data_IF_927155687499
#
_entry.id   IF_927155687499
#
_cell.length_a   1.000
_cell.length_b   1.000
_cell.length_c   1.000
_cell.angle_alpha   90.00
_cell.angle_beta   90.00
_cell.angle_gamma   90.00
#
_symmetry.space_group_name_H-M   'P 1'
#
loop_
_entity.id
_entity.type
_entity.pdbx_description
1 polymer ?
#
# COMPACT_ATOMS: atom_id res chain seq x y z
N UNK A 1 -11.33 -2.87 10.96
CA UNK A 1 -10.74 -3.47 10.07
C UNK A 1 -11.63 -4.31 9.41
N UNK A 2 -12.23 -3.89 7.89
CA UNK A 2 -13.34 -5.16 7.42
C UNK A 2 -12.67 -6.39 7.81
N UNK A 3 -11.67 -6.57 7.50
CA UNK A 3 -11.43 -8.13 6.94
C UNK A 3 -11.77 -8.95 8.76
N UNK A 4 -11.30 -7.89 9.43
CA UNK A 4 -11.26 -8.66 11.03
C UNK A 4 -12.92 -8.75 11.06
N UNK A 5 -13.62 -7.80 10.93
CA UNK A 5 -15.07 -7.85 11.05
C UNK A 5 -15.80 -9.01 10.08
N UNK A 6 -15.42 -9.15 8.63
CA UNK A 6 -15.99 -10.42 7.73
C UNK A 6 -15.20 -11.77 8.27
N UNK A 7 -14.17 -11.68 8.69
CA UNK A 7 -13.94 -13.03 9.75
C UNK A 7 -14.40 -13.32 10.78
N UNK A 8 -14.85 -12.33 11.84
CA UNK A 8 -15.23 -12.55 12.82
C UNK A 8 -17.05 -12.94 12.84
N UNK A 9 -17.92 -12.29 12.23
CA UNK A 9 -19.02 -11.97 11.59
C UNK A 9 -19.41 -12.31 11.07
N UNK A 10 -18.94 -12.81 9.72
CA UNK A 10 -19.27 -13.52 9.21
C UNK A 10 -18.83 -15.04 9.35
N UNK A 11 -19.71 -15.99 9.93
CA UNK A 11 -19.61 -17.29 9.65
C UNK A 11 -19.73 -17.52 8.03
N UNK A 12 -18.84 -18.27 7.21
CA UNK A 12 -19.08 -18.12 5.97
C UNK A 12 -20.30 -19.40 5.65
N UNK A 13 -21.96 -19.13 5.80
CA UNK A 13 -22.81 -20.26 5.54
C UNK A 13 -22.60 -20.66 3.93
N UNK A 14 -22.61 -20.04 3.14
CA UNK A 14 -22.67 -20.04 1.68
C UNK A 14 -21.82 -20.51 1.06
N UNK A 15 -19.90 -20.70 1.39
CA UNK A 15 -19.10 -21.31 1.10
C UNK A 15 -18.85 -22.81 2.02
N UNK A 16 -19.49 -23.80 0.70
CA UNK A 16 -19.16 -25.40 1.29
C UNK A 16 -17.96 -25.63 1.68
N UNK A 17 -16.64 -24.91 1.13
CA UNK A 17 -15.27 -25.40 0.85
C UNK A 17 -14.59 -23.97 1.30
N UNK A 18 -13.04 -24.47 1.97
CA UNK A 18 -12.24 -23.12 2.01
C UNK A 18 -11.62 -22.87 0.60
N UNK A 19 -11.10 -21.72 0.37
CA UNK A 19 -10.06 -20.90 -1.01
C UNK A 19 -9.21 -20.55 -0.32
N UNK A 20 -7.68 -20.97 -0.78
CA UNK A 20 -6.71 -20.36 -0.26
C UNK A 20 -6.38 -18.82 -1.37
N UNK A 21 -6.52 -17.98 -0.23
CA UNK A 21 -6.11 -16.28 -0.73
C UNK A 21 -4.87 -16.12 -0.27
N UNK A 22 -4.07 -15.42 -0.84
CA UNK A 22 -2.54 -14.98 -0.87
C UNK A 22 -2.59 -13.34 -0.43
N UNK A 23 -1.57 -13.13 -0.20
CA UNK A 23 -1.52 -11.48 -0.07
C UNK A 23 -2.73 -10.73 1.16
N UNK A 24 -2.80 -11.65 1.83
CA UNK A 24 -3.38 -11.24 2.98
C UNK A 24 -5.51 -10.96 2.31
N UNK A 25 -5.62 -11.00 1.15
CA UNK A 25 -6.89 -11.67 0.71
C UNK A 25 -8.00 -12.50 1.44
N UNK A 26 -8.87 -12.81 1.20
CA UNK A 26 -9.83 -13.57 1.65
C UNK A 26 -10.92 -13.75 0.75
N UNK A 27 -11.63 -15.45 1.64
CA UNK A 27 -12.69 -15.34 0.18
C UNK A 27 -13.89 -14.62 0.62
N UNK A 28 -14.54 -14.06 -1.09
CA UNK A 28 -15.57 -13.26 -0.77
C UNK A 28 -17.00 -13.95 -0.45
N UNK A 29 -17.88 -13.17 0.55
CA UNK A 29 -18.38 -14.10 1.09
C UNK A 29 -19.75 -14.62 0.14
N UNK A 30 -19.97 -13.39 -0.85
CA UNK A 30 -20.59 -13.29 -1.87
C UNK A 30 -20.71 -14.16 -3.33
N UNK A 31 -19.00 -14.29 -3.59
CA UNK A 31 -18.89 -15.72 -4.13
C UNK A 31 -17.34 -16.11 -3.97
N UNK A 32 -18.03 -17.60 -3.26
CA UNK A 32 -17.19 -18.39 -2.70
C UNK A 32 -15.95 -19.17 -3.92
N UNK A 33 -15.75 -18.88 -5.07
CA UNK A 33 -15.40 -19.01 -6.57
C UNK A 33 -14.23 -18.55 -6.55
N UNK A 34 -14.46 -16.90 -5.61
CA UNK A 34 -12.78 -15.53 -5.71
C UNK A 34 -12.31 -15.58 -4.29
N UNK A 35 -11.74 -14.50 -4.56
CA UNK A 35 -11.04 -13.63 -2.85
C UNK A 35 -10.97 -12.50 -3.67
N UNK A 36 -11.51 -11.65 -2.29
CA UNK A 36 -11.14 -10.30 -2.09
C UNK A 36 -10.40 -10.49 -1.61
N UNK A 37 -9.39 -9.17 -2.51
CA UNK A 37 -7.91 -8.61 -2.69
C UNK A 37 -7.95 -7.09 -1.56
N UNK A 38 -6.71 -7.11 -1.07
CA UNK A 38 -6.62 -5.97 -0.34
C UNK A 38 -6.43 -4.91 -1.35
N UNK A 39 -5.89 -3.84 -1.46
CA UNK A 39 -5.75 -3.07 -2.40
C UNK A 39 -4.34 -2.87 -2.83
N UNK A 40 -3.61 -2.83 -4.19
CA UNK A 40 -2.36 -3.88 -4.37
C UNK A 40 -2.39 -4.95 -4.97
N UNK A 41 -3.44 -5.29 -4.91
CA UNK A 41 -3.34 -7.05 -5.15
C UNK A 41 -4.21 -7.77 -6.07
N UNK A 42 -4.33 -8.37 -7.09
CA UNK A 42 -5.22 -9.20 -8.13
C UNK A 42 -5.02 -10.54 -8.15
N UNK A 43 -6.02 -10.94 -8.88
CA UNK A 43 -6.14 -12.10 -9.32
C UNK A 43 -7.32 -12.79 -8.79
N UNK A 44 -7.19 -13.85 -8.88
CA UNK A 44 -8.77 -15.00 -8.52
C UNK A 44 -8.26 -15.73 -6.99
N UNK A 45 -7.02 -15.32 -6.95
CA UNK A 45 -6.59 -15.44 -5.34
C UNK A 45 -5.76 -14.76 -4.42
N UNK A 46 -5.67 -13.68 -5.55
CA UNK A 46 -4.93 -12.53 -4.96
C UNK A 46 -3.09 -12.40 -5.14
N UNK A 47 -2.68 -13.55 -6.32
CA UNK A 47 -1.34 -13.65 -6.11
C UNK A 47 -0.79 -12.68 -6.97
N UNK A 48 -1.65 -12.17 -7.68
CA UNK A 48 -0.64 -10.91 -8.61
C UNK A 48 -0.68 -9.66 -7.69
N UNK A 49 0.41 -9.13 -8.54
CA UNK A 49 0.38 -7.45 -8.15
C UNK A 49 -0.64 -6.71 -8.92
N UNK A 50 -1.36 -5.69 -8.25
CA UNK A 50 -2.21 -4.80 -9.12
C UNK A 50 -1.53 -4.31 -10.61
N UNK A 51 -2.12 -4.51 -11.27
CA UNK A 51 -1.67 -3.91 -12.77
C UNK A 51 -1.56 -2.38 -12.73
N UNK A 52 -0.61 -1.80 -13.65
CA UNK A 52 0.18 -0.61 -13.84
C UNK A 52 -1.17 0.31 -13.34
N UNK A 53 -1.35 1.37 -12.83
CA UNK A 53 -2.62 2.41 -12.97
C UNK A 53 -1.96 3.56 -14.02
N UNK A 54 -2.71 3.88 -14.61
CA UNK A 54 -2.88 5.45 -15.54
C UNK A 54 -2.24 6.56 -14.62
N UNK A 55 -1.17 7.18 -15.51
CA UNK A 55 -0.20 8.28 -14.73
C UNK A 55 0.84 7.98 -14.42
N UNK A 56 0.74 6.83 -13.16
CA UNK A 56 2.22 5.51 -12.69
C UNK A 56 3.13 4.92 -13.39
N UNK A 57 4.20 5.16 -12.57
CA UNK A 57 5.03 4.99 -13.59
C UNK A 57 5.87 3.31 -13.54
N UNK A 58 5.58 2.32 -12.39
CA UNK A 58 5.82 1.13 -11.80
C UNK A 58 5.13 0.77 -10.87
N UNK A 59 4.84 -0.60 -10.85
CA UNK A 59 3.97 -1.34 -9.69
C UNK A 59 4.71 -1.86 -8.62
N UNK A 60 5.50 -2.24 -9.21
CA UNK A 60 6.93 -2.90 -8.81
C UNK A 60 8.06 -2.32 -8.82
N UNK A 61 8.84 -2.15 -7.72
CA UNK A 61 10.57 -1.44 -7.27
C UNK A 61 11.10 -2.58 -6.58
N UNK A 62 12.67 -2.73 -6.96
CA UNK A 62 13.68 -3.45 -6.11
C UNK A 62 14.16 -2.70 -5.75
N UNK A 63 14.49 -1.97 -4.55
CA UNK A 63 15.33 -0.83 -3.30
C UNK A 63 16.81 -1.70 -3.82
N UNK A 64 17.87 -1.26 -4.27
CA UNK A 64 19.20 -1.75 -3.79
C UNK A 64 19.53 -0.82 -2.75
N UNK A 65 20.90 -1.19 -2.52
CA UNK A 65 21.69 -0.78 -1.14
C UNK A 65 21.82 0.97 -1.63
N UNK A 66 21.57 1.23 -3.20
CA UNK A 66 22.12 2.72 -3.31
C UNK A 66 20.50 3.40 -2.81
N UNK A 67 20.99 4.60 -1.99
CA UNK A 67 19.60 5.72 -1.99
C UNK A 67 19.30 5.71 -3.21
N UNK A 68 18.09 5.76 -3.73
CA UNK A 68 17.18 6.14 -4.73
C UNK A 68 15.87 7.20 -4.36
N UNK A 69 15.78 8.19 -5.08
CA UNK A 69 14.45 9.19 -4.67
C UNK A 69 13.13 8.61 -5.92
N UNK A 70 12.18 9.59 -5.66
CA UNK A 70 11.24 9.81 -6.67
C UNK A 70 10.14 10.71 -6.51
N UNK A 71 9.37 11.15 -6.97
CA UNK A 71 8.24 12.09 -6.31
C UNK A 71 6.95 11.93 -7.40
N UNK A 72 6.43 11.47 -6.31
CA UNK A 72 4.95 11.30 -7.43
C UNK A 72 4.14 13.40 -7.18
N UNK A 73 3.63 13.59 -8.43
CA UNK A 73 2.63 14.79 -8.22
C UNK A 73 1.78 14.26 -9.19
N UNK A 74 1.00 15.29 -9.02
CA UNK A 74 -0.61 15.64 -9.63
C UNK A 74 -1.83 14.06 -9.31
N UNK A 75 -2.50 14.71 -9.99
CA UNK A 75 -3.76 13.64 -10.18
C UNK A 75 -4.13 12.47 -10.50
N UNK A 76 -3.93 11.38 -9.40
CA UNK A 76 -3.14 9.65 -9.96
C UNK A 76 -3.71 9.30 -9.00
N UNK A 77 -4.13 7.99 -8.66
CA UNK A 77 -3.82 6.86 -7.48
C UNK A 77 -2.85 5.98 -8.40
N UNK A 78 -2.17 5.90 -7.43
CA UNK A 78 -1.05 4.68 -7.23
C UNK A 78 -1.06 3.64 -6.43
N UNK A 79 -0.53 2.39 -6.73
CA UNK A 79 -0.21 1.99 -5.85
C UNK A 79 1.27 1.07 -6.35
N UNK A 80 2.16 0.75 -5.52
CA UNK A 80 3.73 0.63 -5.84
C UNK A 80 4.07 -0.50 -4.73
N UNK A 81 4.91 -1.01 -4.93
CA UNK A 81 5.13 -2.12 -4.35
C UNK A 81 7.20 -2.29 -4.25
N UNK A 82 7.48 -2.10 -3.15
CA UNK A 82 9.10 -2.25 -2.87
C UNK A 82 9.27 -3.60 -2.40
N UNK A 83 9.78 -4.08 -3.12
CA UNK A 83 10.19 -5.37 -2.50
C UNK A 83 11.60 -5.62 -2.43
N UNK A 84 12.52 -6.40 -1.21
CA UNK A 84 14.00 -6.75 -1.23
C UNK A 84 14.30 -8.15 -1.06
N UNK A 85 15.40 -8.88 -0.98
CA UNK A 85 15.61 -9.83 -0.10
C UNK A 85 15.00 -10.53 1.09
N UNK A 86 14.45 -11.15 1.09
CA UNK A 86 13.37 -12.23 2.39
C UNK A 86 14.51 -11.54 3.91
N UNK A 87 15.77 -11.56 3.90
CA UNK A 87 16.48 -11.44 5.10
C UNK A 87 16.92 -10.15 5.15
N UNK A 88 16.37 -9.04 3.97
CA UNK A 88 16.75 -7.26 3.70
C UNK A 88 15.31 -6.64 4.28
N UNK A 89 15.14 -5.39 4.88
CA UNK A 89 14.41 -4.90 4.72
C UNK A 89 14.66 -3.90 4.10
N UNK A 90 13.84 -2.28 4.26
CA UNK A 90 13.42 -1.14 3.60
C UNK A 90 13.53 -0.05 4.11
N UNK A 91 14.64 0.88 4.48
CA UNK A 91 14.76 2.35 4.54
C UNK A 91 13.71 2.83 4.09
N UNK A 92 12.63 3.64 4.11
CA UNK A 92 11.61 4.56 3.27
C UNK A 92 11.62 6.00 4.13
N UNK A 93 12.30 7.16 3.44
CA UNK A 93 12.30 7.91 4.28
C UNK A 93 11.73 8.88 3.42
N UNK A 94 10.51 9.40 4.12
CA UNK A 94 9.33 10.67 3.61
C UNK A 94 10.23 11.88 3.73
N UNK A 95 10.75 12.60 2.93
CA UNK A 95 10.77 13.97 2.32
C UNK A 95 10.38 15.08 2.86
N UNK A 96 9.25 15.05 1.75
CA UNK A 96 8.54 16.13 1.99
C UNK A 96 6.87 15.82 1.59
N UNK A 97 5.93 16.00 1.69
CA UNK A 97 4.32 16.11 1.48
C UNK A 97 3.65 16.95 1.46
N UNK A 98 2.57 17.14 0.25
CA UNK A 98 1.86 18.29 0.39
C UNK A 98 0.79 17.37 -0.21
N UNK A 99 -0.27 17.50 0.14
CA UNK A 99 -1.78 16.97 -0.27
C UNK A 99 -2.84 17.33 0.14
N UNK A 100 -3.17 18.02 -0.72
CA UNK A 100 -4.79 19.25 -0.47
C UNK A 100 -5.81 18.66 -1.11
N UNK A 101 -7.00 19.21 -1.21
CA UNK A 101 -7.52 19.49 0.63
C UNK A 101 -7.71 18.34 1.48
N UNK A 102 -7.05 18.90 2.89
CA UNK A 102 -7.10 18.04 3.76
C UNK A 102 -7.60 19.26 5.45
N UNK A 103 -8.25 18.17 5.70
CA UNK A 103 -8.38 18.87 7.43
C UNK A 103 -7.47 18.54 8.31
N UNK A 104 -6.46 19.72 8.18
CA UNK A 104 -4.95 19.17 9.03
C UNK A 104 -5.61 18.77 11.01
N UNK A 105 -5.11 17.94 11.71
CA UNK A 105 -4.35 17.05 11.72
C UNK A 105 -4.87 15.81 10.89
N UNK A 106 -5.82 15.24 10.44
CA UNK A 106 -6.51 14.42 9.87
C UNK A 106 -5.95 14.37 8.21
N UNK A 107 -5.53 13.26 7.82
CA UNK A 107 -5.93 13.52 6.30
C UNK A 107 -6.88 12.77 6.02
N UNK A 108 -7.24 13.07 4.77
CA UNK A 108 -8.46 12.66 3.93
C UNK A 108 -8.41 11.52 3.09
N UNK A 109 -8.69 10.64 2.85
CA UNK A 109 -8.58 9.32 2.26
C UNK A 109 -8.25 9.87 0.91
N UNK A 110 -8.82 10.43 -0.14
CA UNK A 110 -8.83 10.67 -1.51
C UNK A 110 -7.14 11.57 -1.60
N UNK A 111 -6.48 12.41 -0.53
CA UNK A 111 -5.35 13.36 -0.70
C UNK A 111 -4.50 12.79 0.44
N UNK A 112 -4.19 11.30 0.17
CA UNK A 112 -3.09 10.90 1.26
C UNK A 112 -1.67 10.46 0.30
N UNK A 113 -0.39 9.98 1.34
CA UNK A 113 0.21 8.91 0.86
C UNK A 113 -0.20 8.03 1.90
N UNK A 114 -0.18 6.52 1.97
CA UNK A 114 -0.03 6.13 2.90
C UNK A 114 1.24 4.93 2.66
N UNK A 115 1.73 4.51 3.90
CA UNK A 115 2.99 3.41 3.66
C UNK A 115 2.59 2.27 4.50
N UNK A 116 1.92 1.48 4.04
CA UNK A 116 2.31 0.01 4.70
C UNK A 116 3.60 -0.79 5.13
N UNK A 117 4.09 -0.63 5.63
CA UNK A 117 5.16 -0.84 6.44
C UNK A 117 5.49 -2.15 7.60
N UNK A 118 4.15 -2.44 7.98
CA UNK A 118 3.71 -3.62 8.95
C UNK A 118 3.87 -4.96 8.78
N UNK A 119 4.44 -6.08 9.37
CA UNK A 119 4.45 -7.46 9.23
C UNK A 119 2.92 -7.50 8.10
N UNK A 120 1.93 -7.63 8.74
CA UNK A 120 0.69 -7.75 8.29
C UNK A 120 0.25 -6.25 7.12
N UNK A 121 0.13 -6.68 5.90
CA UNK A 121 -0.07 -5.37 4.71
C UNK A 121 -1.71 -5.50 4.90
N UNK A 122 -2.57 -6.19 5.68
CA UNK A 122 -4.06 -5.71 5.67
C UNK A 122 -4.71 -4.87 6.11
N UNK A 123 -3.67 -4.45 7.18
CA UNK A 123 -4.15 -3.19 8.26
C UNK A 123 -3.73 -1.88 7.43
N UNK A 124 -4.37 -1.08 7.99
CA UNK A 124 -3.77 0.38 7.65
C UNK A 124 -2.57 1.03 7.86
N UNK A 125 -1.97 1.30 6.79
CA UNK A 125 -0.48 1.83 7.00
C UNK A 125 -0.59 3.23 7.70
N UNK A 126 0.44 4.18 7.70
CA UNK A 126 1.03 5.21 8.25
C UNK A 126 0.69 6.08 6.88
N UNK A 127 -0.45 7.51 7.02
CA UNK A 127 -0.63 7.93 6.38
C UNK A 127 -0.64 9.65 6.48
N UNK A 128 -0.22 10.09 5.49
CA UNK A 128 0.62 11.42 5.77
C UNK A 128 -0.18 12.41 4.15
N UNK A 129 -0.48 13.65 4.73
CA UNK A 129 -1.06 14.49 3.83
C UNK A 129 -0.23 15.60 3.93
N UNK A 130 0.49 16.05 4.93
CA UNK A 130 1.53 17.40 4.85
C UNK A 130 2.41 16.95 5.77
N UNK A 131 4.09 16.44 5.56
CA UNK A 131 5.03 16.91 5.87
C UNK A 131 6.16 17.71 5.29
N UNK A 132 6.68 18.57 6.43
CA UNK A 132 7.88 19.58 5.95
C UNK A 132 9.09 18.92 6.04
N UNK A 133 8.92 18.55 7.61
CA UNK A 133 10.52 17.69 8.07
C UNK A 133 10.77 16.33 7.21
N UNK A 134 11.66 15.59 7.45
CA UNK A 134 11.57 14.47 6.49
C UNK A 134 11.59 13.50 7.91
N UNK A 135 10.74 12.46 7.63
CA UNK A 135 10.16 11.14 8.49
C UNK A 135 10.54 9.70 7.85
N UNK A 136 11.55 8.90 9.14
CA UNK A 136 12.52 7.86 8.39
C UNK A 136 10.86 6.82 9.07
N UNK A 137 11.02 5.81 7.85
CA UNK A 137 10.05 4.42 8.21
C UNK A 137 11.41 3.49 7.98
N UNK A 138 11.39 2.59 8.64
CA UNK A 138 11.91 0.91 8.52
C UNK A 138 10.78 -0.14 8.24
N UNK A 139 10.79 -0.10 7.11
CA UNK A 139 10.20 -1.88 7.18
C UNK A 139 10.02 -2.93 8.30
N UNK A 140 9.09 -3.65 8.29
CA UNK A 140 8.79 -4.92 9.24
C UNK A 140 9.38 -6.02 8.80
N UNK A 141 9.42 -6.04 7.32
CA UNK A 141 9.96 -7.57 6.33
C UNK A 141 10.26 -6.91 5.27
N UNK A 142 10.69 -7.40 4.33
CA UNK A 142 11.38 -7.14 2.91
C UNK A 142 10.16 -6.60 1.83
N UNK A 143 9.40 -5.82 2.60
CA UNK A 143 8.44 -5.47 1.85
C UNK A 143 7.53 -4.25 1.89
N UNK A 144 7.42 -3.42 1.33
CA UNK A 144 6.47 -1.54 1.80
C UNK A 144 5.47 -1.88 0.63
N UNK A 145 4.22 -1.43 0.97
CA UNK A 145 3.07 -1.15 0.14
C UNK A 145 3.33 0.58 0.16
N UNK A 146 3.00 1.11 -0.82
CA UNK A 146 2.87 2.49 -0.94
C UNK A 146 1.82 3.16 -1.71
N UNK A 147 0.77 3.88 -1.02
CA UNK A 147 -0.44 3.70 -1.83
C UNK A 147 -0.03 5.99 -1.99
N UNK A 148 -0.27 6.19 -3.20
CA UNK A 148 -0.37 8.04 -3.61
C UNK A 148 -1.97 7.57 -3.92
N UNK A 149 -2.60 8.86 -3.37
CA UNK A 149 -4.05 9.38 -3.84
C UNK A 149 -3.88 10.88 -3.79
N UNK A 150 -3.92 11.14 -4.93
CA UNK A 150 -4.62 12.49 -5.28
C UNK A 150 -5.54 12.94 -6.57
N UNK A 151 -6.34 14.03 -5.42
CA UNK A 151 -7.33 14.56 -6.37
C UNK A 151 -7.23 15.99 -6.81
N UNK A 152 -5.98 16.57 -6.97
CA UNK A 152 -5.05 17.89 -7.58
C UNK A 152 -3.90 17.47 -7.87
N UNK A 153 -4.02 18.89 -8.79
CA UNK A 153 -2.57 18.92 -9.58
C UNK A 153 -1.67 19.21 -9.16
N UNK A 154 -1.94 19.95 -7.92
CA UNK A 154 -0.26 20.85 -6.90
C UNK A 154 -0.07 19.92 -5.75
N UNK A 155 -0.96 19.05 -5.79
CA UNK A 155 -0.22 17.76 -4.96
C UNK A 155 0.70 16.44 -5.38
N UNK A 156 1.42 16.50 -4.60
CA UNK A 156 2.96 15.86 -4.36
C UNK A 156 3.57 15.23 -3.22
N UNK A 157 4.55 13.91 -3.22
CA UNK A 157 4.97 13.44 -2.24
C UNK A 157 6.27 13.14 -2.49
N UNK A 158 7.39 13.52 -2.38
CA UNK A 158 9.21 13.24 -2.73
C UNK A 158 9.43 12.11 -1.49
N UNK A 159 9.87 10.96 -1.80
CA UNK A 159 10.49 9.80 -0.98
C UNK A 159 11.85 9.57 -0.90
N UNK A 160 12.50 9.22 -0.38
CA UNK A 160 13.97 8.40 -0.83
C UNK A 160 13.65 6.81 -0.42
N UNK A 161 14.29 5.52 -0.91
CA UNK A 161 14.07 4.35 -0.26
C UNK A 161 16.00 3.83 -0.66
N UNK A 162 15.65 2.78 0.52
CA UNK A 162 17.03 1.63 0.22
C UNK A 162 16.85 0.60 0.71
N UNK A 163 17.44 -0.20 0.39
CA UNK A 163 17.56 -1.52 0.97
C UNK A 163 18.49 -1.29 1.92
N UNK A 164 18.70 -2.09 3.00
CA UNK A 164 19.17 -2.25 4.49
C UNK A 164 19.15 -3.90 5.02
N UNK A 165 20.13 -4.33 5.74
CA UNK A 165 20.18 -5.51 5.99
C UNK A 165 19.37 -5.36 7.68
#
# INVERSE_FOLDING_TARGET
DIKALNLHYCTHPNCPFKRICYNYGYQDPDNCHLCKCIDGFMGAQCEQFKKRQRKCSKELILPDRMPRYFILQGKKKCVMHFVVNRTSKIRFVIIKVHMLPNTYPTCQYENTIEVKYWMDKSVTGARFCRQTDSKIILSHNNHIIYHYRSTQENNFAKIYYSEIY
#
